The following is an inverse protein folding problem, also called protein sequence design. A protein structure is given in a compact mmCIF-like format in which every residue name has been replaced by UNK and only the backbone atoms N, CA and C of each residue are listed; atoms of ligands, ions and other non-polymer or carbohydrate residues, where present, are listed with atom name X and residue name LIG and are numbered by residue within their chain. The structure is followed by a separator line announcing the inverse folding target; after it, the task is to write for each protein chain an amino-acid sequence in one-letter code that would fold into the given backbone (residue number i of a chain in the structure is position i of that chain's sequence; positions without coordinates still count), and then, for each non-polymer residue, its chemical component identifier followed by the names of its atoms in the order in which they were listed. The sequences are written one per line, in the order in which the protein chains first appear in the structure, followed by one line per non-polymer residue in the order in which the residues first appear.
data_IF_693371692883
#
_entry.id   IF_693371692883
#
_cell.length_a   1.000
_cell.length_b   1.000
_cell.length_c   1.000
_cell.angle_alpha   90.00
_cell.angle_beta   90.00
_cell.angle_gamma   90.00
#
_symmetry.space_group_name_H-M   'P 1'
#
loop_
_entity.id
_entity.type
_entity.pdbx_description
1 polymer ?
#
# COMPACT_ATOMS: atom_id res chain seq x y z
N UNK A 1 -64.39 -101.29 43.95
CA UNK A 1 -64.79 -99.72 44.16
C UNK A 1 -63.48 -99.59 43.54
N UNK A 2 -62.99 -99.12 42.15
CA UNK A 2 -64.65 -98.54 41.54
C UNK A 2 -64.59 -97.32 41.95
N UNK A 3 -64.75 -96.07 41.19
CA UNK A 3 -65.53 -95.45 40.58
C UNK A 3 -64.15 -95.01 39.04
N UNK A 4 -65.69 -94.62 37.74
CA UNK A 4 -65.05 -94.55 36.66
C UNK A 4 -64.39 -93.24 35.94
N UNK A 5 -64.22 -93.27 35.08
CA UNK A 5 -63.96 -91.81 33.88
C UNK A 5 -64.58 -91.69 32.88
N UNK A 6 -64.59 -90.21 32.37
CA UNK A 6 -63.86 -90.52 30.89
C UNK A 6 -63.10 -89.32 30.46
N UNK A 7 -63.00 -89.03 28.62
CA UNK A 7 -61.86 -89.12 28.10
C UNK A 7 -61.50 -88.43 26.69
N UNK A 8 -60.51 -88.41 25.83
CA UNK A 8 -60.52 -87.87 24.74
C UNK A 8 -60.86 -86.39 24.32
N UNK A 9 -60.76 -85.66 22.75
CA UNK A 9 -59.51 -86.57 21.73
C UNK A 9 -58.25 -85.98 21.57
N UNK A 10 -57.10 -86.53 21.09
CA UNK A 10 -57.01 -86.93 20.05
C UNK A 10 -56.88 -86.34 18.52
N UNK A 11 -55.62 -86.67 17.83
CA UNK A 11 -55.41 -86.85 16.15
C UNK A 11 -54.74 -85.15 15.44
N UNK A 12 -53.40 -85.08 15.07
CA UNK A 12 -53.02 -85.10 13.87
C UNK A 12 -53.07 -83.67 12.87
N UNK A 13 -51.85 -83.17 12.37
CA UNK A 13 -52.19 -82.94 11.31
C UNK A 13 -50.36 -81.68 10.99
N UNK A 14 -50.04 -82.05 9.92
CA UNK A 14 -50.40 -82.13 8.43
C UNK A 14 -48.97 -81.41 7.44
N UNK A 15 -47.59 -81.62 7.45
CA UNK A 15 -46.97 -81.71 6.22
C UNK A 15 -46.28 -80.43 5.62
N UNK A 16 -45.39 -80.08 5.08
CA UNK A 16 -44.24 -80.01 4.11
C UNK A 16 -43.76 -78.19 4.63
N UNK A 17 -42.76 -78.19 3.33
CA UNK A 17 -41.58 -77.31 3.05
C UNK A 17 -41.06 -76.09 3.82
N UNK A 18 -39.99 -76.51 3.76
CA UNK A 18 -38.71 -75.40 3.72
C UNK A 18 -38.71 -73.94 3.82
N UNK A 19 -38.08 -72.99 3.94
CA UNK A 19 -37.41 -71.45 3.23
C UNK A 19 -36.52 -70.64 4.03
N UNK A 20 -35.68 -70.53 4.62
CA UNK A 20 -34.67 -69.73 4.50
C UNK A 20 -34.42 -68.47 5.52
N UNK A 21 -33.30 -67.95 6.29
CA UNK A 21 -33.36 -66.55 6.29
C UNK A 21 -34.14 -65.92 7.48
N UNK A 22 -33.19 -64.78 8.23
CA UNK A 22 -31.85 -64.33 8.32
C UNK A 22 -30.94 -63.72 9.32
N UNK A 23 -29.96 -63.40 9.15
CA UNK A 23 -29.24 -62.96 10.50
C UNK A 23 -29.28 -61.76 10.58
N UNK A 24 -29.46 -61.44 11.91
CA UNK A 24 -29.44 -60.44 12.57
C UNK A 24 -28.59 -59.98 13.58
N UNK A 25 -27.28 -59.90 13.15
CA UNK A 25 -26.34 -58.85 14.66
C UNK A 25 -25.68 -57.48 13.56
N UNK A 26 -24.99 -56.29 13.96
CA UNK A 26 -24.52 -55.10 14.05
C UNK A 26 -25.58 -54.10 13.10
N UNK A 27 -26.27 -53.40 14.30
CA UNK A 27 -26.92 -51.96 14.14
C UNK A 27 -26.91 -51.49 15.33
N UNK A 28 -25.84 -51.35 16.35
CA UNK A 28 -25.19 -49.70 17.04
C UNK A 28 -25.02 -48.54 17.03
N UNK A 29 -23.06 -49.59 16.91
CA UNK A 29 -22.02 -48.61 16.57
C UNK A 29 -22.25 -47.42 15.17
N UNK A 30 -23.57 -47.52 14.92
CA UNK A 30 -23.90 -46.63 13.78
C UNK A 30 -23.95 -45.09 13.62
N UNK A 31 -24.69 -44.85 15.16
CA UNK A 31 -25.04 -43.38 15.43
C UNK A 31 -24.02 -42.27 16.72
N UNK A 32 -22.80 -42.64 15.81
CA UNK A 32 -22.04 -41.47 16.02
C UNK A 32 -22.49 -40.72 15.00
N UNK A 33 -23.01 -39.38 16.07
CA UNK A 33 -23.67 -38.02 14.91
C UNK A 33 -21.71 -37.98 13.97
N UNK A 34 -22.22 -37.54 12.86
CA UNK A 34 -21.84 -37.06 11.31
C UNK A 34 -21.58 -35.68 12.16
N UNK A 35 -20.09 -35.69 12.72
CA UNK A 35 -19.70 -34.03 13.10
C UNK A 35 -18.56 -34.01 11.63
N UNK A 36 -19.03 -32.79 11.51
CA UNK A 36 -18.63 -31.90 10.07
C UNK A 36 -17.30 -31.50 9.69
N UNK A 37 -16.68 -32.48 10.08
CA UNK A 37 -14.86 -32.87 9.79
C UNK A 37 -14.38 -31.83 8.96
N UNK A 38 -13.84 -30.51 9.54
CA UNK A 38 -14.08 -29.65 8.99
C UNK A 38 -12.18 -29.91 8.32
N UNK A 39 -12.36 -30.19 7.10
CA UNK A 39 -11.50 -30.78 5.97
C UNK A 39 -11.31 -30.08 4.61
N UNK A 40 -10.15 -30.12 3.72
CA UNK A 40 -9.64 -29.35 2.71
C UNK A 40 -8.56 -29.92 1.64
N UNK A 41 -7.89 -28.80 0.99
CA UNK A 41 -6.86 -28.84 0.64
C UNK A 41 -5.98 -27.51 1.08
N UNK A 42 -5.02 -27.77 1.06
CA UNK A 42 -3.48 -27.14 1.38
C UNK A 42 -2.42 -26.65 0.31
N UNK A 43 -1.36 -25.75 0.29
CA UNK A 43 -0.41 -25.57 -0.54
C UNK A 43 0.60 -24.58 0.65
N UNK A 44 1.71 -25.17 -0.02
CA UNK A 44 2.77 -24.50 0.75
C UNK A 44 3.81 -24.12 0.01
N UNK A 45 4.64 -22.88 0.57
CA UNK A 45 6.03 -22.45 0.16
C UNK A 45 7.13 -22.16 1.39
N UNK A 46 8.40 -22.83 0.82
CA UNK A 46 9.29 -22.75 1.90
C UNK A 46 10.32 -21.20 1.67
N UNK A 47 10.25 -20.79 2.44
CA UNK A 47 11.26 -19.85 2.49
C UNK A 47 11.92 -18.84 3.93
N UNK A 48 12.94 -18.61 4.01
CA UNK A 48 13.28 -17.91 4.60
C UNK A 48 13.76 -18.50 6.15
N UNK A 49 13.18 -19.86 6.56
CA UNK A 49 12.92 -20.49 7.68
C UNK A 49 11.81 -20.37 8.29
N UNK A 50 10.90 -20.32 7.38
CA UNK A 50 9.23 -20.13 7.23
C UNK A 50 8.52 -20.27 5.86
N UNK A 51 7.43 -21.18 6.36
CA UNK A 51 6.42 -21.81 5.54
C UNK A 51 5.01 -21.02 4.82
N UNK A 52 4.98 -20.26 3.70
CA UNK A 52 3.80 -19.55 3.31
C UNK A 52 2.89 -20.81 3.22
N UNK A 53 2.08 -21.10 4.23
CA UNK A 53 1.19 -21.89 3.99
C UNK A 53 -0.65 -21.80 3.93
N UNK A 54 -1.03 -21.91 2.82
CA UNK A 54 -2.11 -21.76 2.36
C UNK A 54 -3.44 -23.09 2.65
N UNK A 55 -4.74 -22.38 2.94
CA UNK A 55 -5.51 -23.53 2.71
C UNK A 55 -6.94 -23.42 2.38
N UNK A 56 -7.78 -24.42 1.89
CA UNK A 56 -9.13 -23.88 1.15
C UNK A 56 -10.03 -25.46 1.48
N UNK A 57 -11.29 -24.59 2.03
CA UNK A 57 -12.23 -25.58 2.74
C UNK A 57 -13.59 -25.04 2.28
N UNK A 58 -14.44 -26.00 2.11
CA UNK A 58 -15.66 -25.33 2.65
C UNK A 58 -16.15 -24.74 3.37
N UNK A 59 -17.03 -23.76 3.92
CA UNK A 59 -17.27 -23.58 5.04
C UNK A 59 -18.90 -24.11 4.87
N UNK A 60 -19.75 -24.23 6.53
CA UNK A 60 -20.97 -24.76 6.42
C UNK A 60 -21.97 -23.99 5.69
N UNK A 61 -23.26 -24.29 5.35
CA UNK A 61 -23.89 -23.99 4.71
C UNK A 61 -24.40 -22.28 5.63
N UNK A 62 -24.83 -22.56 6.82
CA UNK A 62 -25.30 -21.73 7.18
C UNK A 62 -24.88 -20.67 7.82
N UNK A 63 -23.33 -20.33 6.90
CA UNK A 63 -22.01 -19.65 7.29
C UNK A 63 -22.12 -18.61 6.25
N UNK A 64 -22.63 -18.55 4.84
CA UNK A 64 -22.72 -17.78 3.61
C UNK A 64 -24.12 -16.95 3.30
N UNK A 65 -25.06 -17.47 3.82
CA UNK A 65 -26.23 -16.90 3.49
C UNK A 65 -26.44 -17.14 2.21
N UNK A 66 -27.12 -16.08 1.60
CA UNK A 66 -27.46 -15.87 0.07
C UNK A 66 -26.20 -15.14 -0.76
N UNK A 67 -25.11 -15.53 -0.11
CA UNK A 67 -24.11 -14.15 -0.33
C UNK A 67 -22.70 -15.16 -0.88
N UNK A 68 -23.00 -15.96 -1.89
CA UNK A 68 -21.78 -16.54 -2.50
C UNK A 68 -21.71 -18.08 -2.22
N UNK A 69 -21.55 -18.94 -3.34
CA UNK A 69 -21.30 -20.54 -2.91
C UNK A 69 -19.74 -21.05 -2.92
N UNK A 70 -19.12 -20.26 -1.95
CA UNK A 70 -17.30 -20.14 -2.70
C UNK A 70 -16.59 -20.71 -1.16
N UNK A 71 -15.82 -21.50 -1.95
CA UNK A 71 -14.45 -22.01 -0.64
C UNK A 71 -13.99 -20.60 0.32
N UNK A 72 -13.93 -21.33 1.14
CA UNK A 72 -13.65 -20.59 2.22
C UNK A 72 -12.09 -20.46 1.92
N UNK A 73 -10.62 -19.46 1.85
CA UNK A 73 -9.09 -19.69 2.10
C UNK A 73 -8.79 -18.77 3.03
N UNK A 74 -7.77 -19.35 3.25
CA UNK A 74 -6.59 -18.50 4.52
C UNK A 74 -5.26 -18.78 3.85
N UNK A 75 -4.14 -18.00 3.91
CA UNK A 75 -2.87 -17.91 3.34
C UNK A 75 -2.22 -16.83 4.51
N UNK A 76 -1.11 -17.33 5.34
CA UNK A 76 -0.42 -17.53 6.44
C UNK A 76 1.11 -17.55 6.62
N UNK A 77 2.10 -16.95 6.73
CA UNK A 77 3.66 -17.11 6.80
C UNK A 77 3.64 -17.46 8.18
N UNK A 78 4.08 -18.83 8.36
CA UNK A 78 4.42 -19.10 9.82
C UNK A 78 6.04 -19.67 9.80
N UNK A 79 6.46 -19.50 11.36
CA UNK A 79 7.90 -20.31 11.81
C UNK A 79 7.85 -21.29 11.33
N UNK A 80 8.70 -22.03 10.77
CA UNK A 80 8.56 -23.83 10.62
C UNK A 80 8.63 -24.57 11.77
N UNK A 81 9.27 -24.17 12.52
CA UNK A 81 8.77 -25.07 13.77
C UNK A 81 7.60 -24.99 14.30
N UNK A 82 6.94 -24.06 14.03
CA UNK A 82 5.21 -24.41 14.55
C UNK A 82 4.64 -25.64 14.11
N UNK A 83 5.32 -25.88 12.62
CA UNK A 83 4.76 -27.14 11.77
C UNK A 83 5.40 -28.92 12.37
N UNK A 84 5.13 -29.41 12.82
CA UNK A 84 5.38 -30.47 13.99
C UNK A 84 5.80 -31.34 12.57
N UNK A 85 6.83 -32.10 12.24
CA UNK A 85 6.97 -32.90 10.90
C UNK A 85 7.13 -32.25 9.81
N UNK A 86 7.32 -30.89 9.31
CA UNK A 86 7.99 -30.35 8.14
C UNK A 86 9.90 -30.51 8.79
N UNK A 87 10.68 -30.60 7.74
CA UNK A 87 12.25 -30.25 8.19
C UNK A 87 12.62 -29.04 7.90
N UNK A 88 13.15 -28.36 8.78
CA UNK A 88 13.85 -27.11 9.08
C UNK A 88 14.90 -26.92 8.10
N UNK A 89 14.58 -25.48 7.84
CA UNK A 89 15.59 -24.68 6.82
C UNK A 89 15.65 -25.26 5.09
N UNK A 90 14.98 -25.92 4.72
CA UNK A 90 15.35 -26.48 3.52
C UNK A 90 14.58 -26.15 2.51
N UNK A 91 14.65 -25.22 1.38
CA UNK A 91 14.14 -24.66 0.75
C UNK A 91 13.87 -25.22 -0.72
N UNK A 92 14.47 -26.11 -0.79
CA UNK A 92 14.71 -27.20 -2.56
C UNK A 92 13.66 -28.50 -1.36
N UNK A 93 13.56 -28.63 -0.64
CA UNK A 93 12.95 -29.94 -0.14
C UNK A 93 11.50 -30.50 -0.81
N UNK A 94 12.05 -31.66 -1.04
CA UNK A 94 11.02 -32.42 -2.21
C UNK A 94 11.11 -33.64 -1.64
N UNK A 95 9.56 -34.18 -1.42
CA UNK A 95 9.60 -35.77 -0.77
C UNK A 95 7.92 -35.70 -1.44
N UNK A 96 8.06 -37.64 -1.65
CA UNK A 96 6.68 -37.81 -2.66
C UNK A 96 5.24 -38.11 -1.67
N UNK A 97 5.69 -38.05 -0.51
CA UNK A 97 4.37 -38.41 0.82
C UNK A 97 5.00 -38.38 1.93
N UNK A 98 4.30 -36.86 2.91
CA UNK A 98 4.89 -36.30 4.39
C UNK A 98 3.56 -36.11 4.72
N UNK A 99 3.22 -36.40 6.19
CA UNK A 99 2.39 -35.74 7.10
C UNK A 99 3.30 -34.68 8.03
N UNK A 100 2.47 -33.33 8.37
CA UNK A 100 3.10 -32.63 9.55
C UNK A 100 1.73 -31.88 10.45
N UNK A 101 1.52 -31.76 10.84
CA UNK A 101 0.96 -30.65 12.22
C UNK A 101 1.05 -29.83 12.59
N UNK A 102 -0.48 -28.69 12.80
CA UNK A 102 -0.23 -27.46 13.37
C UNK A 102 -0.97 -27.66 14.56
N UNK A 103 -0.36 -27.54 15.66
CA UNK A 103 -0.88 -28.15 16.97
C UNK A 103 -1.14 -26.45 17.66
N UNK A 104 -2.49 -26.13 18.35
CA UNK A 104 -2.96 -24.81 19.03
C UNK A 104 -3.82 -25.25 20.05
N UNK A 105 -4.18 -24.25 20.61
CA UNK A 105 -4.94 -24.28 21.92
C UNK A 105 -6.46 -24.95 21.56
N UNK A 106 -6.93 -24.38 20.44
CA UNK A 106 -8.07 -25.06 19.99
C UNK A 106 -8.41 -26.34 19.35
N UNK A 107 -7.29 -26.75 18.87
CA UNK A 107 -7.01 -28.04 18.59
C UNK A 107 -5.69 -28.43 17.06
N UNK A 108 -5.34 -29.70 16.61
CA UNK A 108 -4.71 -30.08 15.60
C UNK A 108 -5.36 -29.93 14.29
N UNK A 109 -4.79 -28.97 13.43
CA UNK A 109 -4.34 -29.03 12.31
C UNK A 109 -3.81 -30.05 11.76
N UNK A 110 -4.21 -31.55 11.06
CA UNK A 110 -3.37 -32.60 10.70
C UNK A 110 -3.04 -32.00 9.06
N UNK A 111 -1.95 -32.39 8.31
CA UNK A 111 -1.69 -31.92 6.98
C UNK A 111 -1.28 -33.33 6.37
N UNK A 112 -1.51 -33.69 5.13
CA UNK A 112 -0.83 -34.55 4.21
C UNK A 112 -0.80 -34.50 2.53
N UNK A 113 0.43 -34.75 2.42
CA UNK A 113 0.53 -34.55 1.07
C UNK A 113 2.05 -34.98 0.64
N UNK A 114 2.87 -33.94 -0.90
CA UNK A 114 4.28 -34.25 -1.06
C UNK A 114 4.29 -32.78 -1.12
N UNK A 115 5.83 -32.59 -1.24
CA UNK A 115 6.76 -31.44 -1.49
C UNK A 115 7.61 -31.45 -3.03
N UNK A 116 8.25 -30.61 -3.44
CA UNK A 116 9.05 -30.50 -5.41
C UNK A 116 9.89 -29.23 -5.10
N UNK A 117 10.90 -29.00 -4.79
CA UNK A 117 11.53 -27.83 -5.04
C UNK A 117 11.01 -26.82 -3.57
N UNK A 118 11.10 -26.93 -2.70
CA UNK A 118 10.62 -26.26 -1.73
C UNK A 118 8.67 -26.00 -1.62
N UNK A 119 8.08 -26.41 -2.75
CA UNK A 119 6.28 -26.31 -2.92
C UNK A 119 5.46 -27.67 -2.45
N UNK A 120 4.84 -26.75 -1.86
CA UNK A 120 3.96 -28.71 -1.29
C UNK A 120 2.58 -28.16 -1.28
N UNK A 121 1.94 -29.28 -1.56
CA UNK A 121 0.07 -29.51 -1.69
C UNK A 121 -0.15 -30.60 -1.19
N UNK A 122 -1.48 -30.61 -0.59
CA UNK A 122 -2.04 -31.86 -0.19
C UNK A 122 -3.31 -31.77 0.33
N UNK A 123 -3.95 -32.31 1.26
CA UNK A 123 -5.25 -32.20 2.25
C UNK A 123 -4.98 -32.37 3.49
N UNK A 124 -5.69 -31.22 4.27
CA UNK A 124 -5.83 -31.61 5.84
C UNK A 124 -7.13 -31.73 6.55
N UNK A 125 -6.99 -32.38 8.14
CA UNK A 125 -8.06 -32.24 8.49
C UNK A 125 -7.98 -31.46 9.94
N UNK A 126 -8.89 -30.77 10.36
CA UNK A 126 -9.07 -30.06 11.80
C UNK A 126 -9.65 -31.25 12.77
N UNK A 127 -9.12 -31.60 13.72
CA UNK A 127 -9.35 -32.10 14.92
C UNK A 127 -9.58 -31.25 16.53
N UNK A 128 -10.57 -31.33 16.63
CA UNK A 128 -11.02 -30.31 17.90
C UNK A 128 -10.54 -30.70 19.27
N UNK A 129 -9.63 -29.55 19.95
CA UNK A 129 -9.56 -30.41 21.33
C UNK A 129 -10.42 -29.95 22.68
N UNK A 130 -10.91 -31.52 22.76
CA UNK A 130 -12.18 -31.22 23.74
C UNK A 130 -12.12 -30.41 24.75
N UNK A 131 -11.20 -30.04 25.36
CA UNK A 131 -11.28 -28.69 26.70
C UNK A 131 -11.72 -27.68 26.15
N UNK A 132 -11.46 -27.38 25.06
CA UNK A 132 -11.22 -25.58 24.32
C UNK A 132 -12.61 -25.19 25.04
N UNK A 133 -13.89 -25.46 24.55
CA UNK A 133 -14.35 -24.87 24.69
C UNK A 133 -15.45 -24.75 26.33
N UNK A 134 -14.81 -25.54 27.35
CA UNK A 134 -14.55 -25.19 28.76
C UNK A 134 -14.32 -24.18 29.36
N UNK A 135 -12.49 -24.20 28.80
CA UNK A 135 -12.11 -22.77 28.71
C UNK A 135 -12.35 -21.76 28.61
N UNK A 136 -12.78 -21.60 27.18
CA UNK A 136 -13.54 -20.42 26.79
C UNK A 136 -14.62 -19.98 27.26
N UNK A 137 -15.26 -20.77 27.73
CA UNK A 137 -16.68 -20.61 28.26
C UNK A 137 -16.19 -19.79 29.80
N UNK A 138 -14.86 -20.40 30.90
CA UNK A 138 -14.55 -19.97 31.79
C UNK A 138 -13.59 -18.82 31.62
N UNK A 139 -13.47 -18.15 30.39
CA UNK A 139 -13.16 -16.68 30.08
C UNK A 139 -13.88 -15.99 29.87
N UNK A 140 -15.38 -16.62 29.79
CA UNK A 140 -16.67 -15.61 29.53
C UNK A 140 -17.45 -15.56 27.97
N UNK A 141 -16.51 -16.46 27.35
CA UNK A 141 -16.87 -17.24 25.67
C UNK A 141 -17.73 -18.54 26.33
N UNK A 142 -18.88 -18.45 26.52
CA UNK A 142 -19.97 -18.86 26.67
C UNK A 142 -21.13 -19.56 25.47
N UNK A 143 -20.79 -18.95 24.66
CA UNK A 143 -21.80 -19.25 23.48
C UNK A 143 -21.60 -20.40 23.18
N UNK A 144 -22.46 -21.00 22.19
CA UNK A 144 -21.87 -22.32 21.65
C UNK A 144 -20.36 -22.09 20.64
N UNK A 145 -19.71 -23.09 20.33
CA UNK A 145 -18.68 -23.27 19.36
C UNK A 145 -18.56 -24.01 18.83
N UNK A 146 -19.37 -23.97 17.20
CA UNK A 146 -19.33 -25.16 16.46
C UNK A 146 -18.08 -25.14 16.04
N UNK A 147 -17.91 -26.59 14.99
CA UNK A 147 -16.13 -27.23 14.91
C UNK A 147 -15.73 -26.06 13.93
N UNK A 148 -16.77 -25.47 13.34
CA UNK A 148 -16.25 -24.07 12.12
C UNK A 148 -15.69 -22.67 13.02
N UNK A 149 -16.30 -22.21 13.85
CA UNK A 149 -15.56 -21.19 14.60
C UNK A 149 -14.57 -21.71 15.02
N UNK A 150 -14.52 -22.72 15.85
CA UNK A 150 -13.15 -23.81 16.04
C UNK A 150 -11.99 -23.55 15.71
N UNK A 151 -12.38 -23.92 14.00
CA UNK A 151 -11.25 -24.47 13.35
C UNK A 151 -10.79 -23.00 12.76
N UNK A 152 -11.63 -21.71 12.61
CA UNK A 152 -11.02 -20.38 12.47
C UNK A 152 -9.96 -19.87 13.65
N UNK A 153 -10.61 -19.98 14.78
CA UNK A 153 -9.98 -19.66 15.72
C UNK A 153 -8.31 -20.73 16.17
N UNK A 154 -9.03 -22.11 15.61
CA UNK A 154 -7.39 -22.65 15.82
C UNK A 154 -6.19 -22.12 14.50
N UNK A 155 -6.89 -21.93 13.57
CA UNK A 155 -5.89 -21.69 12.23
C UNK A 155 -5.28 -19.99 12.31
N UNK A 156 -5.77 -19.46 13.36
CA UNK A 156 -5.34 -18.09 13.09
C UNK A 156 -4.57 -17.91 14.72
N UNK A 157 -4.42 -18.98 15.78
CA UNK A 157 -4.14 -19.03 16.88
C UNK A 157 -4.67 -18.34 17.94
N UNK A 158 -5.73 -18.38 18.29
CA UNK A 158 -6.72 -17.76 19.12
C UNK A 158 -6.91 -18.76 20.29
N UNK A 159 -6.50 -18.30 21.48
CA UNK A 159 -6.71 -19.53 22.43
C UNK A 159 -6.51 -19.02 23.77
N UNK A 160 -7.03 -19.85 24.95
CA UNK A 160 -7.02 -19.29 26.11
C UNK A 160 -5.70 -18.31 26.76
N UNK A 161 -4.42 -18.86 26.25
CA UNK A 161 -3.39 -18.28 26.74
C UNK A 161 -3.42 -16.49 26.22
N UNK A 162 -3.62 -16.39 24.74
CA UNK A 162 -3.75 -15.30 24.42
C UNK A 162 -4.84 -14.33 25.13
N UNK A 163 -6.21 -15.02 25.40
CA UNK A 163 -7.18 -14.06 25.79
C UNK A 163 -6.99 -14.13 27.45
N UNK A 164 -6.33 -14.33 28.02
CA UNK A 164 -5.68 -14.35 29.11
C UNK A 164 -5.12 -13.32 29.19
N UNK A 165 -3.80 -13.21 28.60
CA UNK A 165 -2.91 -12.53 28.57
C UNK A 165 -3.14 -10.80 28.14
N UNK A 166 -4.88 -10.85 26.82
CA UNK A 166 -5.23 -9.96 26.63
C UNK A 166 -5.94 -9.09 27.81
N UNK A 167 -6.49 -9.89 28.51
CA UNK A 167 -7.31 -9.29 29.75
C UNK A 167 -6.32 -9.02 30.93
N UNK A 168 -5.27 -9.27 31.02
CA UNK A 168 -3.58 -9.22 31.56
C UNK A 168 -3.31 -7.92 31.46
N UNK A 169 -3.25 -7.53 29.99
CA UNK A 169 -3.08 -6.13 29.36
C UNK A 169 -4.27 -5.08 29.39
N UNK A 170 -5.12 -5.29 30.29
CA UNK A 170 -6.67 -4.53 30.29
C UNK A 170 -7.58 -4.98 29.52
N UNK A 171 -7.65 -5.44 28.71
CA UNK A 171 -8.67 -5.79 27.21
C UNK A 171 -9.53 -6.65 27.62
N UNK A 172 -10.77 -6.85 28.66
CA UNK A 172 -11.07 -7.54 29.50
C UNK A 172 -12.70 -7.51 28.49
N UNK A 173 -12.93 -7.01 27.50
CA UNK A 173 -14.14 -7.09 26.78
C UNK A 173 -14.17 -6.76 25.72
N UNK A 174 -13.92 -7.68 24.93
CA UNK A 174 -13.57 -7.95 23.63
C UNK A 174 -14.89 -9.20 23.06
N UNK A 175 -15.11 -9.11 21.37
CA UNK A 175 -15.62 -9.93 21.09
C UNK A 175 -14.56 -10.90 20.43
N UNK A 176 -14.80 -12.27 20.24
CA UNK A 176 -13.93 -13.82 19.94
C UNK A 176 -13.52 -12.77 18.44
N UNK A 177 -14.20 -12.08 18.03
CA UNK A 177 -13.95 -11.49 16.04
C UNK A 177 -12.81 -10.32 16.46
N UNK A 178 -12.86 -9.30 17.25
CA UNK A 178 -11.72 -8.54 17.81
C UNK A 178 -10.45 -9.34 17.85
N UNK A 179 -10.91 -9.85 19.42
CA UNK A 179 -9.55 -11.05 19.41
C UNK A 179 -8.57 -11.41 18.01
N UNK A 180 -9.64 -12.28 17.16
CA UNK A 180 -9.04 -13.02 16.22
C UNK A 180 -8.66 -11.98 14.78
N UNK A 181 -9.39 -10.56 14.95
CA UNK A 181 -8.86 -9.63 14.37
C UNK A 181 -7.54 -9.22 14.48
N UNK A 182 -6.91 -8.72 15.78
CA UNK A 182 -5.70 -8.87 16.35
C UNK A 182 -4.97 -9.81 16.06
N UNK A 183 -5.50 -11.20 16.74
CA UNK A 183 -4.41 -11.86 16.56
C UNK A 183 -3.70 -12.18 14.60
N UNK A 184 -4.86 -12.24 13.89
CA UNK A 184 -4.60 -12.50 12.31
C UNK A 184 -3.40 -10.99 12.15
N UNK A 185 -4.21 -10.08 12.69
CA UNK A 185 -3.27 -8.72 12.38
C UNK A 185 -2.00 -8.61 12.71
N UNK A 186 -1.36 -9.80 13.26
CA UNK A 186 -0.07 -9.58 14.14
C UNK A 186 -0.07 -8.79 15.23
N UNK A 187 -0.94 -8.63 16.28
CA UNK A 187 -1.02 -7.62 17.57
C UNK A 187 -0.57 -8.92 18.44
N UNK A 188 0.39 -8.74 19.03
CA UNK A 188 0.74 -9.62 20.32
C UNK A 188 1.24 -8.86 21.42
N UNK A 189 1.04 -10.03 22.56
CA UNK A 189 0.93 -9.30 24.21
C UNK A 189 2.58 -8.53 24.24
N UNK A 190 3.46 -8.66 23.34
CA UNK A 190 4.97 -8.07 23.69
C UNK A 190 4.42 -6.67 22.10
N UNK A 191 4.18 -6.23 21.17
CA UNK A 191 3.76 -5.45 20.89
C UNK A 191 2.94 -4.38 21.68
N UNK A 192 1.79 -4.62 22.38
CA UNK A 192 0.95 -4.65 23.23
C UNK A 192 2.16 -3.84 24.30
N UNK A 193 2.73 -4.19 25.07
CA UNK A 193 3.81 -3.44 25.96
C UNK A 193 4.64 -2.89 25.48
N UNK A 194 5.09 -3.05 24.84
CA UNK A 194 6.01 -1.82 24.11
C UNK A 194 5.38 -0.65 23.25
N UNK A 195 4.36 -0.47 22.62
CA UNK A 195 3.55 0.68 22.98
C UNK A 195 2.78 1.31 24.43
N UNK A 196 2.48 0.21 25.45
CA UNK A 196 2.20 0.99 26.98
C UNK A 196 3.68 1.27 26.97
N UNK A 197 4.69 0.88 27.04
CA UNK A 197 6.15 1.37 27.12
C UNK A 197 6.81 3.16 26.41
N UNK A 198 6.11 2.86 25.76
CA UNK A 198 6.45 4.10 24.56
C UNK A 198 5.61 5.18 24.98
N UNK A 199 4.31 4.41 25.89
CA UNK A 199 3.31 6.03 26.75
C UNK A 199 2.10 5.47 26.17
N UNK A 200 1.54 4.74 24.87
CA UNK A 200 0.15 4.63 24.62
C UNK A 200 -0.44 3.71 25.67
N UNK A 201 -0.73 4.03 27.31
CA UNK A 201 -1.29 3.00 27.84
C UNK A 201 -2.70 3.12 28.16
N UNK A 202 -3.47 3.61 27.30
CA UNK A 202 -4.68 3.70 26.68
C UNK A 202 -5.38 3.29 25.37
N UNK A 203 -5.42 2.41 24.98
CA UNK A 203 -5.12 2.13 22.99
C UNK A 203 -6.19 1.53 22.94
N UNK A 204 -7.31 1.21 22.14
CA UNK A 204 -8.33 0.30 21.69
C UNK A 204 -8.07 -0.74 20.79
N UNK A 205 -8.20 -1.45 21.04
CA UNK A 205 -7.59 -2.85 20.27
C UNK A 205 -7.42 -2.69 18.58
N UNK A 206 -8.88 -2.15 18.08
CA UNK A 206 -8.55 -1.92 16.84
C UNK A 206 -7.58 -1.00 16.45
N UNK A 207 -7.21 0.18 17.03
CA UNK A 207 -6.06 1.27 16.85
C UNK A 207 -4.56 0.03 16.90
N UNK A 208 -4.52 -0.40 17.74
CA UNK A 208 -3.40 -1.65 17.49
C UNK A 208 -3.05 -2.17 16.20
N UNK A 209 -4.70 -2.71 15.88
CA UNK A 209 -4.69 -3.48 14.50
C UNK A 209 -3.96 -2.40 13.18
N UNK A 210 -4.86 -1.38 13.45
CA UNK A 210 -4.12 -0.33 12.29
C UNK A 210 -3.00 0.08 12.69
N UNK A 211 -2.28 0.60 13.78
CA UNK A 211 -0.91 0.50 13.88
C UNK A 211 -0.21 -0.55 13.38
N UNK A 212 -0.07 -1.93 13.83
CA UNK A 212 0.38 -2.86 13.35
C UNK A 212 0.43 -3.54 11.85
N UNK A 213 -1.04 -2.92 11.41
CA UNK A 213 -1.16 -2.63 10.01
C UNK A 213 0.11 -1.75 8.88
N UNK A 214 0.13 -0.92 9.42
CA UNK A 214 0.97 0.45 8.97
C UNK A 214 2.10 0.45 9.57
N UNK A 215 2.59 -0.73 10.03
CA UNK A 215 3.93 -1.19 10.30
C UNK A 215 4.65 -0.17 11.69
N UNK A 216 4.05 0.88 12.26
CA UNK A 216 4.29 1.63 13.40
C UNK A 216 5.05 0.21 14.55
N UNK A 217 6.43 0.16 14.74
CA UNK A 217 6.77 -0.23 15.88
C UNK A 217 7.33 0.51 17.07
N UNK A 218 8.20 -0.53 17.98
CA UNK A 218 8.17 0.57 19.34
C UNK A 218 9.78 1.10 18.54
N UNK A 219 10.20 0.71 17.94
CA UNK A 219 11.74 1.40 17.66
C UNK A 219 11.56 2.32 17.11
N UNK A 220 10.40 2.57 15.88
CA UNK A 220 10.17 3.69 15.46
C UNK A 220 9.20 4.61 16.00
N UNK A 221 8.63 4.34 16.81
CA UNK A 221 8.40 5.52 17.59
C UNK A 221 9.09 6.31 18.50
N UNK A 222 10.14 4.82 19.24
CA UNK A 222 11.39 5.46 20.03
C UNK A 222 12.35 6.35 19.02
N UNK A 223 12.18 6.15 18.23
CA UNK A 223 13.50 6.86 17.17
C UNK A 223 12.56 8.35 16.83
N UNK A 224 10.97 8.19 16.93
CA UNK A 224 10.74 9.81 16.30
C UNK A 224 10.89 10.53 17.27
N UNK A 225 9.91 9.91 18.65
CA UNK A 225 10.39 10.62 20.22
C UNK A 225 11.96 11.32 20.44
N UNK A 226 12.77 10.76 20.14
CA UNK A 226 14.51 10.78 20.20
C UNK A 226 14.47 11.85 19.57
N UNK A 227 13.73 12.05 17.75
CA UNK A 227 13.92 12.86 17.49
C UNK A 227 12.73 14.67 18.08
N UNK A 228 12.23 14.57 18.77
CA UNK A 228 11.65 15.48 19.62
C UNK A 228 10.18 15.43 19.04
N UNK A 229 9.32 14.48 18.29
CA UNK A 229 8.21 14.28 18.10
C UNK A 229 7.53 13.45 19.34
N UNK A 230 7.67 14.07 20.64
CA UNK A 230 7.51 13.63 22.05
C UNK A 230 6.03 12.75 22.05
N UNK A 231 5.39 14.15 21.58
CA UNK A 231 3.90 14.31 21.59
C UNK A 231 2.79 13.41 20.45
N UNK A 232 3.35 13.52 19.39
CA UNK A 232 2.88 12.63 18.30
C UNK A 232 1.98 11.05 18.64
N UNK A 233 1.19 11.71 17.78
CA UNK A 233 -0.56 10.30 18.26
C UNK A 233 -0.36 8.97 17.86
N UNK A 234 -0.53 8.07 18.06
CA UNK A 234 -0.09 6.73 16.62
C UNK A 234 -1.05 7.05 15.40
N UNK A 235 -2.06 8.04 15.02
CA UNK A 235 -2.01 8.27 13.53
C UNK A 235 -1.60 8.95 13.04
N UNK A 236 -0.66 10.26 14.08
CA UNK A 236 0.23 10.65 12.91
C UNK A 236 1.23 10.04 12.98
N UNK A 237 1.74 8.60 13.89
CA UNK A 237 2.95 7.90 13.51
C UNK A 237 2.43 6.54 12.26
N UNK A 238 1.24 6.50 12.15
CA UNK A 238 1.05 6.00 10.91
C UNK A 238 0.87 6.30 9.65
N UNK A 239 0.42 7.79 9.67
CA UNK A 239 0.93 8.93 8.80
C UNK A 239 2.33 9.19 7.98
N UNK A 240 2.94 9.15 9.00
CA UNK A 240 4.21 9.41 8.73
C UNK A 240 4.92 8.21 8.29
N UNK A 241 4.72 7.02 8.96
CA UNK A 241 4.63 5.58 8.34
C UNK A 241 4.38 5.66 6.30
N UNK A 242 3.09 5.71 6.55
CA UNK A 242 2.40 5.61 4.87
C UNK A 242 3.26 6.44 4.17
N UNK A 243 3.17 7.40 4.44
CA UNK A 243 4.01 8.71 3.40
C UNK A 243 5.75 8.68 3.60
N UNK A 244 6.29 7.24 4.30
CA UNK A 244 7.48 7.12 4.16
C UNK A 244 8.73 8.02 4.00
N UNK A 245 7.94 8.60 5.62
CA UNK A 245 8.65 9.57 6.74
C UNK A 245 9.64 8.84 7.33
N UNK A 246 10.90 8.62 7.32
CA UNK A 246 12.36 7.73 8.45
C UNK A 246 12.95 8.22 8.98
N UNK A 247 13.26 8.26 10.44
CA UNK A 247 13.98 8.62 11.06
C UNK A 247 15.21 9.20 10.40
N UNK A 248 15.95 8.85 9.41
CA UNK A 248 17.48 9.47 8.70
C UNK A 248 16.67 10.71 7.74
N UNK A 249 15.32 10.52 7.13
CA UNK A 249 14.67 11.42 6.23
C UNK A 249 14.78 13.03 7.18
N UNK A 250 14.26 12.43 8.96
CA UNK A 250 14.13 13.61 9.92
C UNK A 250 15.28 14.03 9.68
N UNK A 251 16.51 13.47 10.48
CA UNK A 251 17.91 13.62 10.99
C UNK A 251 18.54 14.95 9.55
N UNK A 252 18.38 14.40 8.41
CA UNK A 252 18.61 14.83 7.37
C UNK A 252 17.63 16.37 7.28
N UNK A 253 16.99 16.33 7.43
CA UNK A 253 16.38 17.48 6.83
C UNK A 253 16.34 18.69 8.15
N UNK A 254 16.71 18.44 9.29
CA UNK A 254 16.86 18.68 10.70
C UNK A 254 18.74 19.42 9.82
N UNK A 255 19.18 18.37 9.53
CA UNK A 255 20.76 18.94 9.17
C UNK A 255 20.73 19.88 7.96
N UNK A 256 19.48 20.10 7.25
CA UNK A 256 19.49 20.94 6.31
C UNK A 256 18.33 22.28 6.38
N UNK A 257 18.54 22.24 7.66
CA UNK A 257 17.91 23.43 8.85
C UNK A 257 16.13 23.42 9.56
N UNK A 258 16.07 22.28 9.14
CA UNK A 258 14.34 22.22 9.30
C UNK A 258 13.93 21.96 10.69
N UNK A 259 14.76 22.08 11.87
CA UNK A 259 15.19 21.53 13.32
C UNK A 259 14.11 21.71 13.82
N UNK A 260 12.75 22.22 13.20
CA UNK A 260 11.33 22.51 14.21
C UNK A 260 10.23 22.40 13.37
N UNK A 261 10.42 21.62 12.06
CA UNK A 261 9.49 21.35 11.11
C UNK A 261 8.36 20.12 11.18
N UNK A 262 6.79 20.64 11.44
CA UNK A 262 6.09 20.09 11.83
C UNK A 262 5.98 18.25 11.38
N UNK A 263 5.50 17.68 11.86
CA UNK A 263 4.82 16.06 11.08
C UNK A 263 4.34 16.57 9.63
N UNK A 264 3.32 17.40 9.94
CA UNK A 264 2.70 17.74 8.59
C UNK A 264 3.58 18.33 7.17
N UNK A 265 4.47 19.12 7.97
CA UNK A 265 5.51 19.23 6.65
C UNK A 265 6.08 18.80 6.18
N UNK A 266 6.93 17.37 7.28
CA UNK A 266 7.48 16.48 6.61
C UNK A 266 6.65 15.62 5.66
N UNK A 267 5.72 15.27 6.03
CA UNK A 267 4.61 14.78 5.54
C UNK A 267 4.57 15.13 3.63
N UNK A 268 4.44 16.21 3.83
CA UNK A 268 4.20 17.16 2.57
C UNK A 268 5.20 17.54 1.69
N UNK A 269 6.22 17.63 2.58
CA UNK A 269 7.84 17.72 1.86
C UNK A 269 8.15 16.20 1.10
N UNK A 270 7.75 15.45 1.93
CA UNK A 270 8.04 13.85 1.31
C UNK A 270 6.77 13.06 0.30
N UNK A 271 5.89 13.42 0.37
CA UNK A 271 5.27 13.67 -0.90
C UNK A 271 5.27 13.97 -1.82
N UNK A 272 5.58 15.25 -1.92
CA UNK A 272 5.91 16.45 -3.05
C UNK A 272 7.72 15.63 -3.38
N UNK A 273 8.17 14.77 -2.84
CA UNK A 273 9.60 14.40 -3.73
C UNK A 273 10.87 15.60 -3.21
N UNK A 274 10.53 16.51 -1.84
CA UNK A 274 11.28 17.19 -1.44
C UNK A 274 12.48 16.48 -0.46
N UNK A 275 13.87 16.55 -0.88
CA UNK A 275 14.86 15.76 -0.70
C UNK A 275 16.01 16.71 0.36
N UNK A 276 17.07 16.09 1.40
CA UNK A 276 17.62 16.82 1.79
C UNK A 276 18.61 17.32 1.02
N UNK A 277 19.06 16.41 0.33
CA UNK A 277 20.09 17.15 -1.11
C UNK A 277 20.00 18.19 -2.14
N UNK A 278 18.22 18.42 -2.59
CA UNK A 278 17.50 19.11 -3.22
C UNK A 278 17.17 19.84 -2.71
N UNK A 279 17.42 20.37 -1.04
CA UNK A 279 17.53 21.49 -0.15
C UNK A 279 18.83 22.49 0.18
N UNK A 280 19.87 21.43 0.30
CA UNK A 280 21.01 21.85 0.01
C UNK A 280 21.83 22.04 -1.15
N UNK A 281 21.48 21.49 -2.53
CA UNK A 281 21.51 21.99 -3.61
C UNK A 281 20.97 23.77 -3.70
N UNK A 282 19.52 23.90 -3.44
CA UNK A 282 18.98 25.28 -3.60
C UNK A 282 19.54 25.85 -2.58
N UNK A 283 19.85 25.91 -1.46
CA UNK A 283 20.54 26.83 -0.32
C UNK A 283 22.18 27.28 -0.99
N UNK A 284 22.73 26.25 -1.47
CA UNK A 284 23.63 26.32 -1.82
C UNK A 284 24.00 27.64 -2.94
N UNK A 285 23.07 27.42 -3.88
CA UNK A 285 22.67 28.55 -5.09
C UNK A 285 22.60 30.34 -4.29
N UNK A 286 22.45 30.22 -2.98
CA UNK A 286 22.34 31.20 -2.37
C UNK A 286 20.68 31.61 -2.70
N UNK A 287 19.62 30.83 -2.94
CA UNK A 287 18.51 31.33 -2.82
C UNK A 287 17.56 31.55 -1.54
N UNK A 288 16.93 32.41 -1.35
CA UNK A 288 16.14 32.84 -0.11
C UNK A 288 15.59 32.23 0.30
N UNK A 289 15.15 30.78 0.10
CA UNK A 289 14.32 29.81 0.61
C UNK A 289 14.35 29.32 1.33
N UNK A 290 12.92 29.64 2.56
CA UNK A 290 12.88 29.38 4.02
C UNK A 290 12.22 28.39 4.54
N UNK A 291 11.04 28.30 3.81
CA UNK A 291 9.73 27.54 4.26
C UNK A 291 9.62 26.26 3.08
N UNK A 292 9.43 24.82 4.15
CA UNK A 292 9.57 24.17 3.27
C UNK A 292 8.70 24.07 2.24
N UNK A 293 6.95 24.87 1.90
CA UNK A 293 5.96 25.05 0.79
C UNK A 293 6.94 25.66 -0.09
N UNK A 294 7.82 26.43 0.22
CA UNK A 294 8.50 26.64 -0.82
C UNK A 294 9.97 25.67 -2.04
N UNK A 295 10.19 24.89 -1.02
CA UNK A 295 10.93 23.50 -1.61
C UNK A 295 9.68 22.88 -2.68
N UNK A 296 8.72 22.55 -1.88
CA UNK A 296 8.01 21.59 -2.73
C UNK A 296 7.32 22.65 -3.84
N UNK A 297 6.98 23.27 -3.33
CA UNK A 297 6.48 24.51 -4.91
C UNK A 297 7.89 24.29 -5.81
N UNK A 298 9.10 24.78 -5.70
CA UNK A 298 10.01 24.39 -6.56
C UNK A 298 10.28 23.04 -7.12
N UNK A 299 9.73 22.13 -6.22
CA UNK A 299 9.66 20.64 -7.02
C UNK A 299 8.65 20.49 -7.95
N UNK A 300 7.58 21.08 -7.72
CA UNK A 300 6.04 20.57 -8.49
C UNK A 300 6.02 21.43 -9.55
N UNK A 301 6.55 22.62 -9.64
CA UNK A 301 6.88 23.12 -10.77
C UNK A 301 8.47 22.50 -11.38
N UNK A 302 8.74 22.00 -10.97
CA UNK A 302 10.27 21.11 -12.13
C UNK A 302 11.43 22.15 -11.82
N UNK A 303 12.03 22.83 -11.02
CA UNK A 303 12.70 23.72 -10.51
C UNK A 303 13.90 22.70 -10.26
N UNK A 304 15.05 23.05 -10.85
CA UNK A 304 16.13 22.18 -10.41
C UNK A 304 16.91 22.88 -10.34
N UNK A 305 18.08 22.44 -9.84
CA UNK A 305 19.70 23.56 -8.94
C UNK A 305 20.47 23.87 -10.65
N UNK A 306 20.64 22.73 -11.78
CA UNK A 306 20.89 23.41 -12.96
C UNK A 306 20.14 24.68 -13.80
N UNK A 307 18.67 24.19 -13.36
CA UNK A 307 17.85 25.46 -14.04
C UNK A 307 18.05 26.80 -13.44
N UNK A 308 18.69 26.94 -12.21
CA UNK A 308 18.85 28.27 -11.50
C UNK A 308 20.44 28.70 -11.99
N UNK A 309 21.23 27.79 -12.18
CA UNK A 309 22.34 27.44 -12.09
C UNK A 309 23.27 28.63 -13.56
N UNK A 310 21.83 27.80 -14.59
CA UNK A 310 22.10 28.39 -16.00
C UNK A 310 21.79 29.57 -15.81
N UNK A 311 20.95 30.11 -15.36
CA UNK A 311 19.97 31.19 -15.27
C UNK A 311 21.12 32.48 -14.40
N UNK A 312 21.36 32.03 -13.52
CA UNK A 312 22.82 33.08 -12.86
C UNK A 312 23.91 32.96 -13.91
N UNK A 313 23.95 31.86 -14.83
CA UNK A 313 25.33 32.73 -15.61
C UNK A 313 24.87 32.85 -17.12
N UNK A 314 23.86 32.78 -17.08
CA UNK A 314 22.99 34.16 -18.06
C UNK A 314 23.05 35.38 -17.94
N UNK A 315 23.01 35.75 -16.23
CA UNK A 315 22.86 37.38 -15.77
C UNK A 315 22.35 37.55 -14.64
N UNK A 316 20.79 36.46 -14.26
CA UNK A 316 19.94 36.75 -13.71
C UNK A 316 20.14 36.04 -12.18
N UNK A 317 21.39 36.93 -11.54
CA UNK A 317 22.00 36.20 -10.07
C UNK A 317 20.81 36.36 -8.94
N UNK A 318 19.89 36.64 -9.06
CA UNK A 318 19.05 37.15 -7.97
C UNK A 318 17.59 37.11 -8.14
N UNK A 319 17.53 36.40 -8.85
CA UNK A 319 15.90 35.72 -8.83
C UNK A 319 15.78 35.15 -7.75
N UNK A 320 14.46 35.73 -6.98
CA UNK A 320 13.38 34.30 -6.24
C UNK A 320 13.06 33.03 -6.50
N UNK A 321 12.10 32.64 -5.46
CA UNK A 321 12.27 31.11 -5.98
C UNK A 321 10.96 31.38 -6.81
N UNK A 322 9.99 32.01 -6.76
CA UNK A 322 8.55 32.92 -7.45
C UNK A 322 9.14 33.07 -8.86
N UNK A 323 10.15 33.41 -9.25
CA UNK A 323 10.44 34.56 -10.16
C UNK A 323 11.30 32.84 -11.36
N UNK A 324 11.59 31.92 -10.40
CA UNK A 324 12.33 30.61 -11.38
C UNK A 324 11.15 29.92 -11.73
N UNK A 325 10.48 29.61 -10.64
CA UNK A 325 9.02 29.06 -11.13
C UNK A 325 8.34 29.33 -12.57
N UNK A 326 8.02 31.15 -12.51
CA UNK A 326 7.46 31.79 -13.16
C UNK A 326 8.23 31.67 -15.17
N UNK A 327 10.03 31.20 -14.71
CA UNK A 327 10.53 31.76 -15.63
C UNK A 327 9.65 30.07 -16.43
N UNK A 328 10.29 29.03 -16.09
CA UNK A 328 9.99 27.49 -16.15
C UNK A 328 8.56 26.73 -16.38
N UNK A 329 7.47 27.44 -15.77
CA UNK A 329 6.49 27.44 -16.00
C UNK A 329 6.13 27.72 -17.72
N UNK A 330 6.70 28.84 -18.21
CA UNK A 330 6.23 29.70 -19.38
C UNK A 330 7.81 29.19 -20.15
N UNK A 331 8.21 28.09 -19.91
CA UNK A 331 9.04 27.38 -20.66
C UNK A 331 10.32 28.31 -21.24
N UNK A 332 10.93 29.42 -20.45
CA UNK A 332 11.95 29.93 -20.69
C UNK A 332 13.12 29.44 -20.00
N UNK A 333 14.36 28.96 -21.11
CA UNK A 333 15.43 28.56 -21.04
C UNK A 333 16.40 29.34 -20.92
N UNK A 334 17.81 29.04 -20.37
CA UNK A 334 18.73 30.05 -20.06
C UNK A 334 19.58 30.25 -21.76
N UNK A 335 19.16 29.04 -22.39
CA UNK A 335 19.56 28.75 -23.87
C UNK A 335 18.83 30.57 -24.19
N UNK A 336 17.64 30.08 -24.17
CA UNK A 336 16.68 31.46 -24.93
C UNK A 336 17.16 33.13 -24.36
N UNK A 337 17.27 32.74 -23.42
CA UNK A 337 17.66 34.06 -22.12
C UNK A 337 19.70 34.02 -23.45
N UNK A 338 20.47 33.19 -23.58
CA UNK A 338 21.71 34.31 -24.07
C UNK A 338 21.15 34.29 -25.46
N UNK A 339 20.40 33.96 -26.13
CA UNK A 339 19.94 33.90 -27.82
C UNK A 339 19.56 35.33 -27.85
N UNK A 340 18.64 35.73 -27.04
CA UNK A 340 18.06 37.02 -26.90
C UNK A 340 19.17 38.39 -26.50
N UNK A 341 20.37 37.46 -25.83
CA UNK A 341 21.30 38.56 -25.05
C UNK A 341 22.04 38.64 -26.84
N UNK A 342 22.49 37.55 -27.23
CA UNK A 342 23.14 37.71 -28.61
C UNK A 342 22.94 38.78 -29.73
N UNK A 343 21.50 38.48 -29.75
CA UNK A 343 20.16 39.70 -30.30
C UNK A 343 20.61 40.88 -29.90
N UNK A 344 21.32 41.21 -28.93
CA UNK A 344 21.97 42.71 -28.22
C UNK A 344 20.69 42.84 -27.23
N UNK A 345 19.56 42.10 -26.74
CA UNK A 345 18.63 42.22 -25.49
C UNK A 345 19.08 41.57 -24.34
N UNK A 346 20.34 42.16 -23.80
CA UNK A 346 20.43 42.08 -22.60
C UNK A 346 19.95 42.59 -21.00
N UNK A 347 19.98 41.93 -19.73
CA UNK A 347 19.53 42.55 -18.73
C UNK A 347 18.05 42.91 -19.30
N UNK A 348 17.28 42.06 -19.87
CA UNK A 348 15.63 42.15 -19.90
C UNK A 348 15.18 41.83 -18.35
N UNK A 349 14.06 42.67 -18.18
CA UNK A 349 13.16 41.89 -16.80
C UNK A 349 12.72 40.87 -17.26
N UNK A 350 12.26 39.93 -16.56
CA UNK A 350 11.86 38.67 -16.34
C UNK A 350 10.92 38.55 -16.64
N UNK A 351 9.67 39.39 -16.77
CA UNK A 351 8.39 39.90 -17.11
C UNK A 351 8.40 39.92 -18.77
N UNK A 352 9.60 40.13 -19.49
CA UNK A 352 9.20 41.06 -20.83
C UNK A 352 10.19 39.45 -21.25
N UNK A 353 10.76 38.97 -20.59
CA UNK A 353 11.41 37.56 -21.00
C UNK A 353 10.37 36.56 -21.66
N UNK A 354 9.70 36.29 -19.92
CA UNK A 354 8.68 35.61 -20.18
C UNK A 354 7.74 36.02 -21.17
N UNK A 355 7.40 37.20 -21.32
CA UNK A 355 6.05 37.68 -22.69
C UNK A 355 6.34 37.50 -23.70
N UNK A 356 7.86 37.70 -24.20
CA UNK A 356 8.69 37.17 -25.49
C UNK A 356 9.15 35.99 -25.83
N UNK A 357 8.52 34.90 -25.06
CA UNK A 357 8.86 33.58 -24.74
C UNK A 357 7.24 33.14 -25.58
N UNK A 358 6.02 33.70 -24.06
CA UNK A 358 4.67 33.62 -24.43
C UNK A 358 4.48 34.02 -25.67
N UNK A 359 4.72 34.90 -26.70
CA UNK A 359 4.65 35.94 -27.91
C UNK A 359 5.29 35.01 -28.92
N UNK A 360 5.97 33.64 -28.59
CA UNK A 360 6.59 32.59 -29.60
C UNK A 360 7.51 33.48 -30.78
N UNK A 361 8.43 34.44 -30.09
CA UNK A 361 9.70 34.82 -30.05
C UNK A 361 10.97 33.78 -30.13
N UNK A 362 11.58 33.73 -31.57
CA UNK A 362 12.94 33.15 -32.01
C UNK A 362 13.91 34.33 -31.77
N UNK A 363 15.37 34.39 -31.20
CA UNK A 363 16.15 35.01 -31.78
C UNK A 363 16.73 34.90 -33.21
N UNK A 364 15.97 33.52 -34.01
CA UNK A 364 16.49 33.57 -35.82
C UNK A 364 15.61 34.64 -35.94
N UNK A 365 14.24 35.03 -35.62
CA UNK A 365 13.65 35.69 -36.32
C UNK A 365 14.05 37.09 -35.83
N UNK A 366 14.58 37.55 -35.51
CA UNK A 366 15.25 38.76 -34.75
C UNK A 366 16.12 38.89 -35.40
N UNK A 367 17.16 37.96 -35.74
CA UNK A 367 18.05 37.72 -36.78
C UNK A 367 17.70 38.35 -38.46
N UNK A 368 16.56 37.72 -38.17
CA UNK A 368 16.25 37.88 -40.12
C UNK A 368 15.49 39.15 -40.45
N UNK A 369 14.76 39.79 -39.21
CA UNK A 369 14.23 40.70 -39.43
C UNK A 369 15.25 42.55 -39.12
N UNK A 370 16.38 41.97 -38.15
CA UNK A 370 17.24 42.84 -38.57
C UNK A 370 18.23 42.30 -40.27
N UNK A 371 18.69 41.67 -39.96
CA UNK A 371 19.21 41.05 -41.98
C UNK A 371 18.47 41.93 -42.83
N UNK A 372 16.76 41.60 -42.62
CA UNK A 372 15.74 42.64 -43.62
C UNK A 372 16.36 44.30 -43.45
N UNK A 373 16.52 44.49 -42.48
CA UNK A 373 16.69 46.20 -42.39
C UNK A 373 16.31 46.95 -41.37
N UNK A 374 15.41 46.12 -40.36
CA UNK A 374 14.68 46.40 -39.26
C UNK A 374 15.51 46.43 -37.55
N UNK A 375 16.47 47.31 -37.65
CA UNK A 375 18.20 46.99 -36.64
C UNK A 375 17.51 47.44 -35.68
N UNK A 376 16.95 48.24 -35.25
CA UNK A 376 16.66 48.59 -33.69
C UNK A 376 15.20 47.90 -33.07
N UNK A 377 14.69 47.04 -33.57
CA UNK A 377 13.42 46.94 -33.12
C UNK A 377 13.39 46.79 -31.63
N UNK A 378 12.30 47.47 -30.99
CA UNK A 378 12.07 47.02 -29.65
C UNK A 378 11.33 45.83 -29.43
N UNK A 379 11.64 45.14 -27.95
CA UNK A 379 11.04 43.72 -27.74
C UNK A 379 9.18 43.76 -28.05
N UNK A 380 8.55 45.27 -27.93
CA UNK A 380 7.29 45.15 -27.85
C UNK A 380 7.01 45.01 -29.36
N UNK A 381 8.06 45.98 -29.97
CA UNK A 381 8.05 45.72 -31.65
C UNK A 381 8.00 44.24 -32.36
N UNK A 382 8.68 43.65 -31.52
CA UNK A 382 9.53 42.27 -32.09
C UNK A 382 7.86 41.41 -31.45
N UNK A 383 7.41 41.41 -30.58
CA UNK A 383 6.28 40.64 -29.99
C UNK A 383 5.14 41.26 -31.09
N UNK A 384 4.90 42.48 -31.27
CA UNK A 384 3.92 42.96 -32.38
C UNK A 384 3.83 42.22 -33.61
N UNK A 385 5.19 42.06 -34.36
CA UNK A 385 5.29 41.55 -35.14
C UNK A 385 5.17 40.29 -35.57
N UNK A 386 5.24 39.39 -34.36
CA UNK A 386 4.92 37.75 -33.97
C UNK A 386 3.28 37.72 -34.43
N UNK A 387 2.63 38.21 -33.01
CA UNK A 387 1.09 38.55 -32.90
C UNK A 387 0.11 39.18 -34.40
N UNK A 388 0.92 39.77 -35.21
CA UNK A 388 0.30 39.89 -36.38
C UNK A 388 1.08 38.98 -37.64
N UNK A 389 1.66 37.44 -37.64
CA UNK A 389 2.06 36.53 -37.99
C UNK A 389 3.00 37.15 -39.08
N UNK A 390 3.83 38.16 -38.68
CA UNK A 390 4.91 39.21 -39.77
C UNK A 390 5.67 37.71 -39.67
N UNK A 391 6.79 37.69 -40.67
CA UNK A 391 7.81 36.81 -41.41
C UNK A 391 8.43 37.23 -42.33
N UNK A 392 9.79 36.82 -42.03
CA UNK A 392 10.90 37.25 -43.29
C UNK A 392 10.24 37.18 -44.84
N UNK A 393 9.68 35.62 -44.85
CA UNK A 393 8.76 35.82 -46.13
C UNK A 393 7.81 36.89 -46.59
N UNK A 394 7.31 37.21 -45.73
CA UNK A 394 6.06 38.06 -45.81
C UNK A 394 6.49 39.39 -46.51
N UNK A 395 7.78 40.46 -45.49
CA UNK A 395 8.41 41.05 -45.65
C UNK A 395 9.09 41.60 -47.12
N UNK A 396 9.45 39.97 -47.56
CA UNK A 396 10.43 39.79 -49.00
C UNK A 396 9.26 39.72 -50.34
N UNK A 397 8.33 39.27 -50.00
CA UNK A 397 6.58 38.92 -50.33
C UNK A 397 6.39 40.61 -50.82
N UNK A 398 6.01 41.26 -49.68
CA UNK A 398 5.83 43.10 -50.02
C UNK A 398 6.45 43.91 -50.42
N UNK A 399 7.91 43.67 -50.13
CA UNK A 399 9.42 44.18 -51.41
C UNK A 399 9.10 43.78 -52.98
N UNK A 400 8.85 42.63 -53.29
CA UNK A 400 8.75 41.79 -54.67
C UNK A 400 7.66 42.12 -55.15
N UNK A 401 6.67 43.21 -54.21
CA UNK A 401 5.21 43.87 -55.08
C UNK A 401 5.73 45.44 -55.11
N UNK A 402 7.07 45.79 -54.83
CA UNK A 402 7.07 47.22 -54.63
C UNK A 402 7.07 47.87 -53.45
N UNK A 403 6.30 47.64 -52.41
CA UNK A 403 6.27 48.09 -51.12
C UNK A 403 7.66 48.24 -50.56
N UNK A 404 7.77 49.29 -50.42
CA UNK A 404 8.93 49.71 -49.21
C UNK A 404 8.68 49.71 -47.69
N UNK A 405 8.46 48.81 -47.38
CA UNK A 405 7.97 48.95 -45.19
C UNK A 405 9.20 49.59 -45.10
N UNK A 406 9.10 51.06 -44.48
CA UNK A 406 10.03 51.43 -43.51
C UNK A 406 9.77 51.33 -41.97
N UNK A 407 8.95 50.75 -41.37
CA UNK A 407 8.55 50.73 -39.76
C UNK A 407 7.89 49.35 -39.46
N UNK A 408 7.44 48.80 -38.71
CA UNK A 408 6.80 48.08 -38.07
C UNK A 408 5.13 48.11 -38.02
N UNK A 409 4.54 48.95 -37.87
CA UNK A 409 3.33 49.67 -38.30
C UNK A 409 2.65 49.53 -39.57
N UNK A 410 3.89 49.77 -41.03
CA UNK A 410 3.58 49.56 -42.35
C UNK A 410 3.35 48.07 -42.32
N UNK A 411 4.51 47.49 -41.85
CA UNK A 411 4.27 45.88 -42.39
C UNK A 411 3.04 45.52 -41.09
N UNK A 412 2.34 45.61 -40.40
CA UNK A 412 1.04 45.52 -39.99
C UNK A 412 0.09 45.74 -40.96
N UNK A 413 0.20 47.13 -41.09
CA UNK A 413 -0.87 48.00 -42.03
C UNK A 413 -0.98 47.07 -43.51
N UNK A 414 0.22 46.78 -43.95
CA UNK A 414 -0.19 45.63 -44.99
C UNK A 414 -0.28 43.99 -45.10
N UNK A 415 0.30 43.64 -44.02
CA UNK A 415 -0.16 42.47 -43.69
C UNK A 415 -1.97 42.27 -43.34
N UNK A 416 -2.48 43.07 -42.19
CA UNK A 416 -3.89 43.13 -41.70
C UNK A 416 -4.78 43.78 -43.09
N UNK A 417 -3.98 44.46 -44.14
CA UNK A 417 -4.52 44.71 -45.24
C UNK A 417 -5.19 44.08 -46.61
N UNK A 418 -4.89 42.78 -46.46
CA UNK A 418 -4.73 41.79 -47.18
C UNK A 418 -3.43 41.16 -47.87
N UNK A 419 -2.32 41.44 -48.18
CA UNK A 419 -1.46 41.08 -48.67
C UNK A 419 -0.81 39.92 -48.36
N UNK A 420 -1.37 39.24 -48.10
CA UNK A 420 -1.40 37.65 -47.85
C UNK A 420 -1.66 36.70 -49.51
N UNK A 421 -2.63 37.62 -50.11
CA UNK A 421 -2.71 37.02 -51.65
C UNK A 421 -1.69 37.60 -52.85
#
# INVERSE_FOLDING_TARGET
MTTFPPAGPVQAGMRYLTVLTLVLAQAVAGRAQAQSDVSGTWTAELRNARVFLQVRTAPPKEWNGDRSNGDWSMGQSFPIDELAGLPPNDERFSVTSIKFDLHREAGTLAFEGAFRDGRGAGLFRFSPRAQYTAEMKALGYGEDLPQWRRFQLAIHDVGPKYIKELKTEGYDKLSLDQIQRARTHGVTIEYIRDLKRQGFRTVALESLVRTRDHGVTAEYIKALKAEGYTSASLDDLVRLRDHGVTQKYIQDMKAAGFSSATIEDLVRARDHGVTPEFVQEIRGLGLSVTGLDQYVRLRDHGVRAAFVQELKAAGYDKLGAEDLVRLHDHGVTAAYVRDLAAQGFKNVPIEDVVRTRDHGVSAEFVADMKALGFKELTLEQIIRLRDHGITPGFVNHARARGFKPADVDELVRLKNGGLWK
#
